data_IF_181473672820
#
_entry.id   IF_181473672820
#
_cell.length_a   1.000
_cell.length_b   1.000
_cell.length_c   1.000
_cell.angle_alpha   90.00
_cell.angle_beta   90.00
_cell.angle_gamma   90.00
#
_symmetry.space_group_name_H-M   'P 1'
#
loop_
_entity.id
_entity.type
_entity.pdbx_description
1 polymer ?
#
# COMPACT_ATOMS: atom_id res chain seq x y z
N UNK A 1 1.34 14.35 23.27
CA UNK A 1 1.73 15.94 23.50
C UNK A 1 0.96 17.24 22.28
N UNK A 2 -0.42 16.35 21.90
CA UNK A 2 -1.42 17.43 21.54
C UNK A 2 -3.01 16.66 22.04
N UNK A 3 -3.10 17.22 23.41
CA UNK A 3 -4.81 17.19 23.66
C UNK A 3 -5.31 17.95 23.39
N UNK A 4 -6.31 18.29 22.23
CA UNK A 4 -6.82 19.04 21.60
C UNK A 4 -8.40 18.69 22.05
N UNK A 5 -8.47 19.58 23.60
CA UNK A 5 -10.14 19.18 24.35
C UNK A 5 -10.90 20.11 23.51
N UNK A 6 -12.33 20.32 24.06
CA UNK A 6 -13.54 20.75 23.66
C UNK A 6 -13.72 22.16 23.74
N UNK A 7 -12.83 22.49 24.49
CA UNK A 7 -12.38 24.37 24.73
C UNK A 7 -11.52 24.60 23.76
N UNK A 8 -10.73 24.36 23.10
CA UNK A 8 -9.44 24.27 22.30
C UNK A 8 -10.48 24.45 20.69
N UNK A 9 -10.93 23.14 20.17
CA UNK A 9 -12.19 22.79 19.11
C UNK A 9 -13.06 24.49 18.97
N UNK A 10 -13.78 24.63 20.05
CA UNK A 10 -14.59 25.85 19.69
C UNK A 10 -13.72 27.14 19.26
N UNK A 11 -12.89 27.15 20.18
CA UNK A 11 -11.52 28.73 19.94
C UNK A 11 -10.92 28.48 18.28
N UNK A 12 -10.86 27.33 17.79
CA UNK A 12 -10.49 27.15 16.36
C UNK A 12 -11.51 26.91 15.61
N UNK A 13 -13.16 26.81 16.09
CA UNK A 13 -14.19 26.38 15.09
C UNK A 13 -14.28 28.86 15.07
N UNK A 14 -14.45 29.31 16.53
CA UNK A 14 -14.44 30.74 16.22
C UNK A 14 -13.11 31.21 15.81
N UNK A 15 -12.16 30.73 15.20
CA UNK A 15 -11.02 31.44 14.53
C UNK A 15 -11.59 31.24 13.02
N UNK A 16 -12.23 30.03 12.56
CA UNK A 16 -12.25 29.97 11.22
C UNK A 16 -13.47 30.63 10.78
N UNK A 17 -14.50 30.94 11.50
CA UNK A 17 -15.48 31.36 11.55
C UNK A 17 -15.15 33.25 11.40
N UNK A 18 -14.43 33.81 11.73
CA UNK A 18 -13.74 35.00 11.82
C UNK A 18 -13.30 35.40 10.55
N UNK A 19 -12.17 34.38 10.55
CA UNK A 19 -11.15 34.18 9.10
C UNK A 19 -11.94 34.25 7.66
N UNK A 20 -13.20 33.22 7.89
CA UNK A 20 -14.09 32.51 6.56
C UNK A 20 -15.03 33.29 6.37
N UNK A 21 -15.97 33.84 7.88
CA UNK A 21 -17.45 34.47 7.52
C UNK A 21 -18.40 33.08 7.99
N UNK A 22 -18.82 33.10 9.07
CA UNK A 22 -19.76 32.22 9.57
C UNK A 22 -20.64 31.08 8.01
N UNK A 23 -21.01 32.69 7.26
CA UNK A 23 -22.09 31.74 5.68
C UNK A 23 -21.00 31.55 4.83
N UNK A 24 -19.83 31.96 4.89
CA UNK A 24 -18.72 30.68 3.67
C UNK A 24 -18.48 29.50 4.08
N UNK A 25 -17.96 28.97 5.61
CA UNK A 25 -17.77 27.73 6.43
C UNK A 25 -18.92 26.63 5.85
N UNK A 26 -20.40 26.71 5.90
CA UNK A 26 -21.02 25.66 5.27
C UNK A 26 -21.07 25.18 3.93
N UNK A 27 -21.06 26.46 2.82
CA UNK A 27 -20.84 26.26 1.61
C UNK A 27 -19.84 26.10 1.30
N UNK A 28 -18.42 25.80 2.00
CA UNK A 28 -17.05 25.24 1.46
C UNK A 28 -17.03 23.33 2.18
N UNK A 29 -17.71 23.48 3.20
CA UNK A 29 -18.12 22.08 3.40
C UNK A 29 -19.13 21.34 2.82
N UNK A 30 -19.93 21.86 2.33
CA UNK A 30 -20.83 21.51 1.21
C UNK A 30 -20.34 21.11 -0.24
N UNK A 31 -18.93 21.86 -0.63
CA UNK A 31 -18.38 21.85 -1.84
C UNK A 31 -17.01 20.75 -1.89
N UNK A 32 -16.84 20.62 -0.27
CA UNK A 32 -15.75 19.69 -0.18
C UNK A 32 -16.69 18.45 -0.18
N UNK A 33 -17.47 18.22 0.59
CA UNK A 33 -18.41 17.24 0.52
C UNK A 33 -18.55 16.59 -0.45
N UNK A 34 -19.11 17.23 -1.58
CA UNK A 34 -19.41 17.07 -2.90
C UNK A 34 -18.56 16.89 -3.82
N UNK A 35 -17.19 17.09 -3.74
CA UNK A 35 -15.92 17.15 -4.35
C UNK A 35 -15.64 15.31 -3.79
N UNK A 36 -15.27 15.41 -2.73
CA UNK A 36 -15.27 13.50 -1.86
C UNK A 36 -15.76 13.08 -2.69
N UNK A 37 -17.47 13.14 -2.91
CA UNK A 37 -18.26 12.22 -3.46
C UNK A 37 -17.96 11.77 -4.81
N UNK A 38 -18.01 12.73 -5.55
CA UNK A 38 -17.36 12.92 -6.67
C UNK A 38 -16.05 11.98 -7.15
N UNK A 39 -15.01 12.30 -6.46
CA UNK A 39 -13.74 11.65 -6.46
C UNK A 39 -14.22 9.91 -6.03
N UNK A 40 -14.73 9.57 -5.23
CA UNK A 40 -15.14 8.23 -4.85
C UNK A 40 -15.97 8.09 -5.60
N UNK A 41 -17.07 8.06 -6.34
CA UNK A 41 -17.62 8.02 -8.18
C UNK A 41 -16.78 7.99 -8.96
N UNK A 42 -16.28 8.73 -9.42
CA UNK A 42 -14.74 8.46 -10.04
C UNK A 42 -13.93 7.29 -9.92
N UNK A 43 -13.24 6.46 -9.20
CA UNK A 43 -12.65 5.85 -8.70
C UNK A 43 -13.61 4.41 -8.65
N UNK A 44 -14.55 4.82 -7.85
CA UNK A 44 -15.75 3.15 -8.54
C UNK A 44 -15.79 2.75 -9.48
N UNK A 45 -16.10 4.17 -10.02
CA UNK A 45 -16.13 3.59 -11.53
C UNK A 45 -15.28 3.04 -12.52
N UNK A 46 -14.15 3.71 -12.33
CA UNK A 46 -12.54 3.63 -12.76
C UNK A 46 -12.22 1.77 -12.21
N UNK A 47 -12.33 1.62 -11.20
CA UNK A 47 -12.47 -0.07 -10.57
C UNK A 47 -13.10 -0.68 -11.43
N UNK A 48 -14.63 -0.33 -11.60
CA UNK A 48 -15.62 -1.45 -12.68
C UNK A 48 -15.03 -1.27 -13.84
N UNK A 49 -14.53 -0.85 -14.81
CA UNK A 49 -14.51 -0.67 -15.95
C UNK A 49 -12.84 -1.59 -16.16
N UNK A 50 -12.22 -1.05 -14.77
CA UNK A 50 -10.86 -2.09 -14.77
C UNK A 50 -10.98 -3.48 -14.58
N UNK A 51 -12.19 -3.91 -13.48
CA UNK A 51 -13.07 -5.26 -13.47
C UNK A 51 -13.13 -5.62 -15.20
N UNK A 52 -14.26 -4.56 -15.42
CA UNK A 52 -14.90 -5.50 -16.52
C UNK A 52 -14.03 -5.70 -17.99
N UNK A 53 -12.86 -5.02 -18.28
CA UNK A 53 -11.53 -5.75 -18.78
C UNK A 53 -10.76 -6.32 -18.86
N UNK A 54 -10.27 -6.39 -17.45
CA UNK A 54 -8.55 -7.24 -17.24
C UNK A 54 -9.08 -8.46 -16.25
N UNK A 55 -10.77 -8.74 -16.23
CA UNK A 55 -11.17 -9.87 -15.44
C UNK A 55 -11.00 -9.54 -14.07
N UNK A 56 -11.95 -10.56 -12.55
CA UNK A 56 -11.76 -10.13 -11.82
C UNK A 56 -10.99 -10.73 -10.84
N UNK A 57 -9.46 -10.82 -11.35
CA UNK A 57 -8.46 -11.18 -10.70
C UNK A 57 -7.87 -9.75 -10.97
N UNK A 58 -7.96 -8.50 -11.27
CA UNK A 58 -6.98 -7.67 -10.81
C UNK A 58 -7.84 -6.65 -10.79
N UNK A 59 -9.23 -6.42 -10.54
CA UNK A 59 -10.02 -5.64 -9.78
C UNK A 59 -9.72 -5.01 -8.49
N UNK A 60 -9.22 -6.24 -7.63
CA UNK A 60 -9.30 -6.08 -6.46
C UNK A 60 -7.56 -5.67 -5.99
N UNK A 61 -6.69 -4.84 -6.74
CA UNK A 61 -5.29 -4.33 -6.55
C UNK A 61 -5.66 -3.09 -5.18
N UNK A 62 -6.34 -3.66 -4.33
CA UNK A 62 -6.55 -2.78 -3.53
C UNK A 62 -4.86 -1.79 -2.78
N UNK A 63 -4.98 -0.74 -3.05
CA UNK A 63 -3.78 0.56 -2.13
C UNK A 63 -3.44 -0.64 -1.35
N UNK A 64 -4.06 -1.80 -0.30
CA UNK A 64 -3.81 -2.38 0.84
C UNK A 64 -3.26 -3.39 0.49
N UNK A 65 -3.08 -4.08 -0.49
CA UNK A 65 -2.48 -5.07 -0.69
C UNK A 65 -0.57 -4.56 -0.71
N UNK A 66 -0.50 -3.81 -1.36
CA UNK A 66 1.02 -3.20 -0.93
C UNK A 66 1.20 -2.50 -0.06
N UNK A 67 0.71 -2.86 1.18
CA UNK A 67 1.53 -3.05 2.62
C UNK A 67 1.92 -4.37 2.89
N UNK A 68 3.25 -4.20 2.69
CA UNK A 68 4.05 -5.76 2.24
C UNK A 68 4.11 -6.57 3.99
N UNK A 69 3.64 -5.59 4.92
CA UNK A 69 3.43 -6.80 6.24
C UNK A 69 2.38 -7.90 6.10
N UNK A 70 1.22 -7.34 5.32
CA UNK A 70 -0.21 -7.98 5.27
C UNK A 70 0.02 -9.63 4.23
N UNK A 71 0.99 -9.13 3.07
CA UNK A 71 1.72 -10.58 2.08
C UNK A 71 2.02 -11.05 2.73
N UNK A 72 3.06 -10.78 3.56
CA UNK A 72 4.46 -11.77 4.08
C UNK A 72 3.49 -12.47 5.34
N UNK A 73 2.14 -11.75 6.15
CA UNK A 73 1.10 -12.38 6.97
C UNK A 73 0.68 -13.46 6.41
N UNK A 74 0.12 -13.53 4.83
CA UNK A 74 -0.64 -14.77 4.32
C UNK A 74 0.06 -15.44 4.21
N UNK A 75 1.44 -15.64 3.63
CA UNK A 75 2.36 -16.15 2.84
C UNK A 75 3.10 -17.04 4.51
N UNK A 76 3.21 -16.40 5.39
CA UNK A 76 3.69 -17.32 6.84
C UNK A 76 2.33 -17.83 7.09
N UNK A 77 1.14 -17.55 7.65
CA UNK A 77 -0.13 -18.29 7.98
C UNK A 77 -0.56 -19.18 7.04
N UNK A 78 -0.16 -19.37 6.06
CA UNK A 78 -0.58 -20.49 4.74
C UNK A 78 0.47 -21.58 5.38
N UNK A 79 1.92 -20.49 5.20
CA UNK A 79 3.33 -22.10 5.51
C UNK A 79 2.65 -22.80 6.84
N UNK A 80 2.47 -22.14 8.32
CA UNK A 80 1.92 -22.85 9.09
C UNK A 80 0.97 -23.77 9.23
N UNK A 81 -0.45 -22.84 8.16
CA UNK A 81 -1.34 -24.31 8.45
C UNK A 81 -1.27 -25.31 7.20
N UNK A 82 -0.14 -25.32 6.47
CA UNK A 82 0.57 -26.75 5.74
C UNK A 82 1.60 -27.41 6.81
N UNK A 83 1.82 -26.68 8.26
CA UNK A 83 3.10 -27.50 8.73
C UNK A 83 2.42 -29.28 9.07
N UNK A 84 2.11 -29.79 8.15
CA UNK A 84 2.76 -31.21 8.19
C UNK A 84 3.93 -31.38 7.65
N UNK A 85 4.60 -30.25 6.49
CA UNK A 85 5.68 -30.40 6.03
C UNK A 85 6.40 -29.78 6.06
N UNK A 86 7.92 -29.33 6.80
CA UNK A 86 8.79 -28.61 7.07
C UNK A 86 10.12 -28.11 6.45
N UNK A 87 9.93 -27.34 5.82
CA UNK A 87 11.30 -27.02 4.83
C UNK A 87 12.05 -25.42 5.40
N UNK A 88 13.12 -26.05 6.20
CA UNK A 88 14.11 -25.23 6.40
C UNK A 88 14.47 -23.57 5.36
N UNK A 89 14.94 -22.96 6.72
CA UNK A 89 15.49 -21.42 6.09
C UNK A 89 16.31 -21.12 4.46
N UNK A 90 15.15 -20.85 3.73
CA UNK A 90 15.93 -19.46 2.96
C UNK A 90 16.23 -20.10 1.17
N UNK A 91 14.98 -19.81 0.60
CA UNK A 91 14.86 -20.03 -0.82
C UNK A 91 14.78 -18.68 -1.50
N UNK A 92 15.19 -17.69 -1.51
CA UNK A 92 15.44 -16.99 -2.69
C UNK A 92 16.14 -17.79 -4.05
N UNK A 93 15.15 -18.40 -4.81
CA UNK A 93 15.48 -18.73 -6.00
C UNK A 93 17.16 -18.39 -6.35
N UNK A 94 18.41 -17.73 -5.50
CA UNK A 94 19.51 -17.82 -6.37
C UNK A 94 19.75 -18.69 -7.60
N UNK A 95 19.89 -19.12 -8.82
CA UNK A 95 20.81 -20.06 -9.00
C UNK A 95 21.99 -20.40 -8.63
N UNK A 96 22.05 -21.69 -7.97
CA UNK A 96 23.22 -21.68 -7.61
C UNK A 96 24.45 -22.30 -8.54
N UNK A 97 24.68 -21.10 -8.47
CA UNK A 97 26.47 -21.08 -8.76
C UNK A 97 27.25 -22.44 -8.47
N UNK A 98 27.42 -22.97 -8.85
CA UNK A 98 29.21 -24.34 -8.50
C UNK A 98 29.87 -23.13 -7.36
N UNK A 99 30.00 -23.62 -6.11
CA UNK A 99 30.98 -23.20 -5.61
C UNK A 99 32.28 -23.62 -5.32
N UNK A 100 33.15 -22.68 -6.14
CA UNK A 100 34.52 -23.12 -6.56
C UNK A 100 35.21 -23.61 -5.23
N UNK A 101 35.98 -24.78 -5.59
CA UNK A 101 36.60 -25.54 -4.56
C UNK A 101 37.97 -24.62 -3.91
N UNK A 102 38.55 -24.76 -2.15
CA UNK A 102 39.05 -24.34 -2.32
C UNK A 102 40.53 -24.47 -2.88
N UNK A 103 41.50 -23.42 -3.77
CA UNK A 103 41.94 -23.44 -4.41
C UNK A 103 41.98 -23.29 -5.86
N UNK A 104 40.73 -23.68 -6.22
CA UNK A 104 40.34 -23.15 -7.63
C UNK A 104 40.05 -21.89 -8.08
N UNK A 105 41.02 -21.04 -9.17
CA UNK A 105 40.63 -20.15 -9.71
C UNK A 105 39.38 -19.83 -10.72
N UNK A 106 38.95 -18.50 -10.66
CA UNK A 106 37.87 -18.61 -11.33
C UNK A 106 38.39 -18.25 -12.77
N UNK A 107 37.59 -19.03 -13.50
CA UNK A 107 37.66 -19.03 -14.75
C UNK A 107 37.87 -17.07 -15.28
N UNK A 108 39.29 -17.09 -15.98
CA UNK A 108 39.25 -16.07 -16.39
C UNK A 108 39.48 -15.81 -18.24
N UNK A 109 38.53 -15.08 -18.67
CA UNK A 109 38.31 -14.57 -20.11
C UNK A 109 39.76 -13.85 -20.90
N UNK A 110 40.04 -14.48 -21.58
CA UNK A 110 41.70 -13.60 -22.17
C UNK A 110 40.82 -12.96 -23.14
N UNK A 111 40.03 -13.35 -23.83
CA UNK A 111 39.18 -12.02 -24.78
C UNK A 111 38.52 -11.05 -24.63
N UNK A 112 38.87 -10.77 -23.16
CA UNK A 112 38.12 -9.40 -23.18
C UNK A 112 39.03 -8.17 -23.04
N UNK A 113 38.86 -7.30 -24.59
CA UNK A 113 39.86 -6.20 -24.92
C UNK A 113 38.77 -5.70 -25.17
#
# INVERSE_FOLDING_TARGET
MFGIGFGELVVIAFLAILVFGPDKLPELAKQAGQFVRKIRTFANNARDELRSELGPEYADLELRDLDPRTIVRKHIAEALADEDEVPGPGAGTMPTRPRLGAGERPPYDLEAT
#
